data_IF_416938325399
#
_entry.id   IF_416938325399
#
_cell.length_a   1.000
_cell.length_b   1.000
_cell.length_c   1.000
_cell.angle_alpha   90.00
_cell.angle_beta   90.00
_cell.angle_gamma   90.00
#
_symmetry.space_group_name_H-M   'P 1'
#
loop_
_entity.id
_entity.type
_entity.pdbx_description
1 polymer ?
#
# COMPACT_ATOMS: atom_id res chain seq x y z
N UNK A 1 -11.08 -49.67 41.58
CA UNK A 1 -10.39 -50.60 41.80
C UNK A 1 -10.77 -51.58 40.40
N UNK A 2 -10.02 -50.88 39.37
CA UNK A 2 -8.22 -51.77 38.82
C UNK A 2 -8.87 -52.95 38.25
N UNK A 3 -8.43 -52.64 36.89
CA UNK A 3 -7.34 -53.18 35.91
C UNK A 3 -7.80 -54.69 35.06
N UNK A 4 -7.15 -54.50 33.97
CA UNK A 4 -6.66 -55.52 32.86
C UNK A 4 -7.75 -55.50 32.19
N UNK A 5 -8.21 -55.97 31.02
CA UNK A 5 -6.69 -56.14 29.78
C UNK A 5 -7.26 -56.88 28.72
N UNK A 6 -7.11 -56.17 27.46
CA UNK A 6 -7.48 -57.05 26.46
C UNK A 6 -6.39 -57.14 25.23
N UNK A 7 -5.60 -58.10 25.21
CA UNK A 7 -4.80 -57.90 23.78
C UNK A 7 -5.19 -59.16 22.81
N UNK A 8 -4.94 -58.75 21.58
CA UNK A 8 -5.00 -59.88 20.72
C UNK A 8 -4.74 -58.80 19.16
N UNK A 9 -3.93 -58.45 18.55
CA UNK A 9 -2.96 -59.30 17.12
C UNK A 9 -3.74 -59.80 16.06
N UNK A 10 -4.22 -58.99 14.84
CA UNK A 10 -4.34 -59.67 13.62
C UNK A 10 -2.76 -59.65 13.10
N UNK A 11 -3.02 -60.36 12.38
CA UNK A 11 -1.68 -60.74 11.85
C UNK A 11 -1.99 -59.81 10.27
N UNK A 12 -1.09 -59.57 9.73
CA UNK A 12 -0.40 -60.29 8.30
C UNK A 12 1.17 -60.29 7.65
N UNK A 13 2.16 -60.44 7.64
CA UNK A 13 3.36 -60.01 7.08
C UNK A 13 2.62 -60.13 5.38
N UNK A 14 2.91 -59.60 4.72
CA UNK A 14 3.48 -59.80 2.70
C UNK A 14 4.46 -58.70 2.66
N UNK A 15 5.70 -59.38 2.37
CA UNK A 15 6.98 -59.24 1.63
C UNK A 15 6.59 -58.59 -0.02
N UNK A 16 7.97 -57.88 0.02
CA UNK A 16 8.26 -57.73 -1.46
C UNK A 16 7.93 -56.32 -2.27
N UNK A 17 8.24 -55.76 -2.94
CA UNK A 17 9.62 -55.41 -3.23
C UNK A 17 9.62 -54.62 -4.19
N UNK A 18 10.56 -53.29 -4.09
CA UNK A 18 10.90 -52.26 -5.13
C UNK A 18 11.65 -53.36 -6.49
N UNK A 19 11.26 -53.04 -7.93
CA UNK A 19 11.44 -51.87 -8.53
C UNK A 19 11.13 -51.65 -9.75
N UNK A 20 11.23 -50.36 -10.46
CA UNK A 20 11.09 -50.13 -11.78
C UNK A 20 10.28 -49.60 -12.49
N UNK A 21 10.20 -48.58 -12.78
CA UNK A 21 9.79 -48.02 -14.00
C UNK A 21 9.52 -46.64 -14.34
N UNK A 22 9.93 -46.17 -15.72
CA UNK A 22 8.82 -44.72 -16.68
C UNK A 22 9.03 -43.39 -15.68
N UNK A 23 10.05 -42.67 -15.46
CA UNK A 23 10.12 -41.34 -16.46
C UNK A 23 8.57 -40.33 -16.97
N UNK A 24 8.03 -40.27 -16.84
CA UNK A 24 7.50 -39.35 -18.39
C UNK A 24 8.37 -37.76 -17.91
N UNK A 25 8.58 -37.06 -19.19
CA UNK A 25 8.34 -36.33 -20.47
C UNK A 25 8.26 -34.54 -19.14
N UNK A 26 9.14 -33.75 -19.81
CA UNK A 26 8.90 -32.10 -20.27
C UNK A 26 7.74 -31.99 -20.50
N UNK A 27 6.94 -31.68 -19.45
CA UNK A 27 5.90 -30.70 -19.69
C UNK A 27 5.97 -29.75 -19.03
N UNK A 28 6.39 -28.31 -19.95
CA UNK A 28 5.97 -26.71 -19.98
C UNK A 28 6.09 -26.34 -18.79
N UNK A 29 7.03 -25.96 -18.22
CA UNK A 29 7.23 -24.26 -17.12
C UNK A 29 5.66 -23.44 -17.70
N UNK A 30 5.09 -23.74 -16.87
CA UNK A 30 4.22 -22.28 -17.62
C UNK A 30 4.24 -21.09 -17.20
N UNK A 31 4.28 -19.97 -18.08
CA UNK A 31 4.13 -18.75 -18.12
C UNK A 31 4.24 -18.00 -16.84
N UNK A 32 3.33 -18.76 -16.02
CA UNK A 32 3.16 -17.97 -14.36
C UNK A 32 4.42 -17.64 -13.46
N UNK A 33 5.20 -18.04 -13.80
CA UNK A 33 6.50 -17.65 -12.58
C UNK A 33 7.07 -16.47 -12.89
N UNK A 34 7.72 -15.60 -14.14
CA UNK A 34 7.88 -14.41 -14.08
C UNK A 34 6.75 -13.89 -14.63
N UNK A 35 5.38 -13.95 -14.54
CA UNK A 35 4.15 -13.09 -14.24
C UNK A 35 4.06 -12.62 -12.64
N UNK A 36 4.47 -13.84 -12.13
CA UNK A 36 4.51 -13.38 -10.55
C UNK A 36 5.62 -13.16 -9.53
N UNK A 37 6.81 -12.64 -10.49
CA UNK A 37 7.94 -11.59 -9.96
C UNK A 37 7.66 -10.55 -10.28
N UNK A 38 6.51 -9.76 -11.30
CA UNK A 38 6.43 -8.19 -11.36
C UNK A 38 5.57 -8.20 -10.15
N UNK A 39 4.59 -9.34 -9.73
CA UNK A 39 3.94 -8.87 -8.70
C UNK A 39 4.53 -8.41 -7.15
N UNK A 40 4.95 -7.13 -7.35
CA UNK A 40 5.13 -6.59 -5.78
C UNK A 40 4.15 -6.81 -5.44
N UNK A 41 3.63 -7.30 -4.55
CA UNK A 41 2.24 -7.76 -3.99
C UNK A 41 2.42 -7.03 -2.85
N UNK A 42 1.99 -5.34 -2.75
CA UNK A 42 2.25 -3.93 -2.09
C UNK A 42 1.70 -3.03 -2.95
N UNK A 43 0.17 -2.62 -2.28
CA UNK A 43 -0.26 -1.48 -2.96
C UNK A 43 1.05 -0.31 -2.73
N UNK A 44 0.36 1.15 -2.74
CA UNK A 44 1.21 2.58 -2.44
C UNK A 44 0.53 2.45 -0.86
N UNK A 45 1.66 2.77 -0.08
CA UNK A 45 1.80 2.63 1.38
C UNK A 45 1.22 4.64 1.87
N UNK A 46 0.84 4.94 2.99
CA UNK A 46 0.52 5.93 3.18
C UNK A 46 1.88 6.84 3.52
N UNK A 47 3.01 6.11 4.35
CA UNK A 47 4.48 6.81 4.21
C UNK A 47 5.07 7.15 3.07
N UNK A 48 4.66 6.22 1.74
CA UNK A 48 5.13 6.63 0.23
C UNK A 48 4.51 7.99 -0.14
N UNK A 49 3.04 7.93 0.02
CA UNK A 49 2.12 8.83 -0.09
C UNK A 49 3.39 10.48 0.03
N UNK A 50 3.47 9.82 1.42
CA UNK A 50 4.09 11.54 2.18
C UNK A 50 5.55 12.10 1.34
N UNK A 51 6.14 11.14 0.58
CA UNK A 51 7.19 11.37 -0.05
C UNK A 51 7.05 11.73 -1.62
N UNK A 52 5.97 11.35 -2.22
CA UNK A 52 5.55 11.34 -3.71
C UNK A 52 5.55 13.19 -3.53
N UNK A 53 6.27 14.02 -4.51
CA UNK A 53 5.73 15.14 -5.41
C UNK A 53 5.33 15.03 -6.73
N UNK A 54 4.82 15.45 -7.41
CA UNK A 54 4.80 16.03 -8.59
C UNK A 54 5.82 16.11 -9.89
N UNK A 55 5.75 15.20 -10.83
CA UNK A 55 6.89 15.57 -11.45
C UNK A 55 7.21 15.94 -12.82
N UNK A 56 5.91 16.88 -12.92
CA UNK A 56 5.56 17.97 -14.04
C UNK A 56 6.66 19.07 -13.60
N UNK A 57 7.40 19.35 -14.85
CA UNK A 57 8.20 20.45 -14.98
C UNK A 57 8.23 21.39 -15.06
N UNK A 58 8.75 22.30 -14.78
CA UNK A 58 8.70 23.91 -14.72
C UNK A 58 8.22 24.31 -13.05
N UNK A 59 7.63 23.39 -12.02
CA UNK A 59 7.43 23.82 -10.62
C UNK A 59 8.16 24.09 -10.18
N UNK A 60 7.67 24.62 -8.81
CA UNK A 60 8.73 24.76 -7.12
C UNK A 60 8.26 23.56 -6.74
N UNK A 61 8.77 23.59 -5.25
CA UNK A 61 8.59 22.47 -4.25
C UNK A 61 7.12 22.70 -3.83
N UNK A 62 7.38 24.11 -3.50
CA UNK A 62 5.60 24.04 -2.80
C UNK A 62 4.45 23.90 -3.73
N UNK A 63 5.04 23.76 -4.87
CA UNK A 63 3.55 23.92 -6.24
C UNK A 63 3.71 22.00 -6.60
N UNK A 64 4.48 21.53 -6.04
CA UNK A 64 4.82 20.19 -6.29
C UNK A 64 4.06 19.10 -5.38
N UNK A 65 4.37 19.89 -4.10
CA UNK A 65 4.26 18.67 -3.13
C UNK A 65 3.18 19.92 -1.78
N UNK A 66 2.00 18.99 -1.50
CA UNK A 66 1.54 17.88 -0.81
C UNK A 66 1.15 17.46 -2.57
N UNK A 67 1.14 16.10 -3.24
CA UNK A 67 -0.28 15.70 -4.06
C UNK A 67 -1.47 15.15 -3.13
N UNK A 68 -2.36 15.89 -3.23
CA UNK A 68 -3.77 15.24 -3.06
C UNK A 68 -4.90 13.88 -2.87
N UNK A 69 -4.49 13.36 -2.28
CA UNK A 69 -5.18 11.88 -2.69
C UNK A 69 -6.41 11.40 -2.41
N UNK A 70 -7.00 11.11 -3.57
CA UNK A 70 -8.32 10.60 -3.61
C UNK A 70 -8.25 9.34 -3.48
N UNK A 71 -8.94 8.24 -2.50
CA UNK A 71 -8.67 7.00 -1.79
C UNK A 71 -10.09 6.64 -3.26
N UNK A 72 -10.42 5.26 -3.90
CA UNK A 72 -11.34 4.46 -4.27
C UNK A 72 -11.05 2.83 -3.64
N UNK A 73 -9.86 2.83 -3.04
CA UNK A 73 -9.90 0.84 -2.81
C UNK A 73 -8.44 1.44 -2.17
N UNK A 74 -8.48 1.22 -0.82
CA UNK A 74 -7.46 1.19 0.29
C UNK A 74 -7.65 -0.40 0.72
N UNK A 75 -6.55 -1.26 1.30
CA UNK A 75 -6.42 -2.59 1.80
C UNK A 75 -5.17 -2.57 2.84
N UNK A 76 -5.66 -3.31 3.58
CA UNK A 76 -4.46 -3.23 5.04
C UNK A 76 -3.93 -4.60 4.92
N UNK A 77 -2.50 -4.55 4.87
CA UNK A 77 -1.33 -5.32 4.53
C UNK A 77 -0.40 -5.90 6.08
N UNK A 78 -0.21 -6.90 6.58
CA UNK A 78 0.69 -6.73 7.84
C UNK A 78 2.57 -6.68 7.46
N UNK A 79 2.73 -5.71 7.74
CA UNK A 79 4.30 -5.60 7.46
C UNK A 79 5.25 -5.72 8.65
N UNK A 80 6.56 -5.93 8.43
CA UNK A 80 7.69 -6.23 9.34
C UNK A 80 8.24 -4.95 9.12
N UNK A 81 7.82 -3.99 9.98
CA UNK A 81 8.86 -2.21 10.26
C UNK A 81 9.27 -2.66 12.07
N UNK A 82 10.33 -2.43 11.38
CA UNK A 82 11.01 -2.31 12.80
C UNK A 82 10.62 -1.32 13.59
N UNK A 83 11.01 -0.61 15.36
CA UNK A 83 10.20 0.29 15.61
C UNK A 83 11.02 1.89 15.27
N UNK A 84 12.67 1.11 15.59
CA UNK A 84 13.68 2.29 15.61
C UNK A 84 13.57 2.61 13.98
N UNK A 85 13.31 2.09 12.61
CA UNK A 85 13.25 2.45 11.63
C UNK A 85 11.80 3.55 11.30
N UNK A 86 10.66 3.08 12.51
CA UNK A 86 9.82 4.09 11.94
C UNK A 86 10.08 5.44 12.64
N UNK A 87 10.63 5.17 13.83
CA UNK A 87 11.35 6.83 14.47
C UNK A 87 11.61 7.50 13.96
N UNK A 88 13.19 6.54 13.14
CA UNK A 88 14.00 7.49 12.63
C UNK A 88 13.29 8.47 10.84
N UNK A 89 12.38 7.45 10.69
CA UNK A 89 11.36 8.13 9.29
C UNK A 89 10.18 8.95 9.71
N UNK A 90 9.67 8.99 10.81
CA UNK A 90 8.91 10.05 11.53
C UNK A 90 9.37 11.27 11.39
N UNK A 91 10.52 11.71 12.00
CA UNK A 91 11.24 13.03 11.33
C UNK A 91 11.83 13.50 10.16
N UNK A 92 11.12 12.73 9.20
CA UNK A 92 11.37 13.27 8.01
C UNK A 92 9.39 13.49 7.17
N UNK A 93 8.86 12.72 7.83
CA UNK A 93 7.35 13.06 7.22
C UNK A 93 6.49 14.35 7.60
N UNK A 94 6.15 14.40 6.97
CA UNK A 94 5.34 15.71 6.79
C UNK A 94 3.64 14.71 7.67
N UNK A 95 3.38 15.84 8.92
CA UNK A 95 2.62 15.28 9.74
C UNK A 95 0.95 15.48 8.87
N UNK A 96 0.90 17.11 8.76
CA UNK A 96 -0.18 17.38 8.16
C UNK A 96 -0.50 16.36 7.04
N UNK A 97 0.37 16.44 5.50
CA UNK A 97 0.47 15.68 4.81
C UNK A 97 -0.40 14.04 5.15
N UNK A 98 0.06 13.42 6.28
CA UNK A 98 -0.25 12.16 6.44
C UNK A 98 -1.75 12.33 6.87
N UNK A 99 -2.40 13.17 7.99
CA UNK A 99 -3.13 13.05 8.47
C UNK A 99 -4.19 13.18 7.65
N UNK A 100 -3.80 14.08 6.55
CA UNK A 100 -5.07 14.44 5.09
C UNK A 100 -5.33 13.21 4.54
N UNK A 101 -4.31 12.29 4.36
CA UNK A 101 -3.77 10.77 3.59
C UNK A 101 -5.18 9.86 4.60
N UNK A 102 -4.73 10.19 5.66
CA UNK A 102 -5.49 9.43 6.72
C UNK A 102 -6.84 9.31 6.33
N UNK A 103 -6.90 10.58 6.50
CA UNK A 103 -8.75 10.94 5.93
C UNK A 103 -9.53 10.75 4.80
N UNK A 104 -8.07 10.50 3.64
CA UNK A 104 -9.16 10.31 2.66
C UNK A 104 -8.72 8.92 1.83
N UNK A 105 -8.19 7.84 3.30
CA UNK A 105 -8.71 6.14 3.08
C UNK A 105 -10.06 6.05 4.29
N UNK A 106 -10.76 7.08 4.87
CA UNK A 106 -11.89 6.77 5.24
C UNK A 106 -11.45 6.95 6.95
N UNK A 107 -10.37 7.60 7.45
CA UNK A 107 -10.12 7.67 8.78
C UNK A 107 -8.94 6.62 9.58
N UNK A 108 -9.20 7.08 10.89
CA UNK A 108 -8.52 6.12 12.04
C UNK A 108 -9.69 4.71 11.81
N UNK A 109 -10.60 5.01 11.49
CA UNK A 109 -11.86 3.81 12.09
C UNK A 109 -11.72 2.63 10.99
N UNK A 110 -11.15 3.47 9.76
CA UNK A 110 -11.73 2.54 8.72
C UNK A 110 -10.49 1.46 8.77
N UNK A 111 -9.00 2.26 9.31
CA UNK A 111 -7.78 1.13 9.58
C UNK A 111 -7.97 0.29 10.62
N UNK A 112 -9.22 0.59 11.95
CA UNK A 112 -9.35 -0.12 12.84
C UNK A 112 -8.83 0.18 14.05
N UNK A 113 -8.42 1.84 14.07
CA UNK A 113 -7.86 2.25 15.49
C UNK A 113 -9.04 3.14 16.03
N UNK A 114 -9.06 2.76 18.05
CA UNK A 114 -9.91 3.24 18.21
C UNK A 114 -9.71 4.51 18.79
N UNK A 115 -8.33 5.30 18.09
CA UNK A 115 -8.11 6.48 18.98
C UNK A 115 -7.42 7.10 17.89
N UNK A 116 -7.84 8.49 17.93
CA UNK A 116 -7.41 9.49 16.61
C UNK A 116 -6.12 9.84 17.43
N UNK A 117 -4.70 10.04 16.00
CA UNK A 117 -3.92 10.90 16.41
C UNK A 117 -4.17 12.46 16.59
N UNK A 118 -3.11 12.45 17.71
CA UNK A 118 -3.07 13.73 18.40
C UNK A 118 -2.38 15.03 16.30
N UNK A 119 -3.16 16.36 16.69
CA UNK A 119 -2.73 17.18 15.90
C UNK A 119 -1.50 17.59 15.96
N UNK A 120 -0.04 17.42 16.79
CA UNK A 120 0.97 17.64 16.95
C UNK A 120 1.87 16.59 16.99
N UNK A 121 2.81 16.37 16.07
CA UNK A 121 3.87 15.59 15.83
C UNK A 121 4.39 15.17 17.29
N UNK A 122 4.72 15.97 18.06
CA UNK A 122 5.85 16.39 19.18
C UNK A 122 5.06 15.38 20.08
N UNK A 123 3.71 15.42 20.40
CA UNK A 123 3.04 14.64 21.34
C UNK A 123 3.15 12.70 21.04
N UNK A 124 3.01 12.78 19.76
CA UNK A 124 2.72 11.35 19.17
C UNK A 124 4.47 10.84 19.39
N UNK A 125 5.65 11.70 19.37
CA UNK A 125 6.63 11.16 19.25
C UNK A 125 6.99 10.72 20.80
N UNK A 126 6.94 11.70 21.14
CA UNK A 126 6.99 11.13 23.41
C UNK A 126 5.77 10.41 23.33
N UNK A 127 5.14 10.27 23.06
CA UNK A 127 4.27 9.24 23.07
C UNK A 127 4.90 7.38 22.54
N UNK A 128 5.02 7.94 21.72
CA UNK A 128 5.86 6.23 21.17
C UNK A 128 7.37 5.87 21.40
N UNK A 129 8.14 6.77 22.02
CA UNK A 129 9.02 6.41 22.80
C UNK A 129 9.11 6.26 24.31
N UNK A 130 8.42 6.82 24.70
CA UNK A 130 8.22 5.51 25.77
C UNK A 130 7.58 4.34 26.23
N UNK A 131 7.94 3.47 26.95
CA UNK A 131 7.84 2.00 26.74
C UNK A 131 5.98 1.39 27.11
N UNK A 132 5.46 2.63 27.65
CA UNK A 132 4.11 2.79 28.23
C UNK A 132 3.27 2.65 26.91
N UNK A 133 3.11 3.71 26.11
CA UNK A 133 1.89 2.93 24.58
C UNK A 133 2.49 2.33 23.23
N UNK A 134 3.09 1.20 23.62
CA UNK A 134 2.87 0.21 22.49
C UNK A 134 2.17 0.49 21.76
N UNK A 135 0.51 0.99 22.54
CA UNK A 135 -0.62 1.09 21.21
C UNK A 135 -0.48 2.51 20.66
N UNK A 136 0.35 3.41 20.31
CA UNK A 136 0.55 4.53 19.51
C UNK A 136 1.36 3.78 18.31
N UNK A 137 2.57 3.21 18.65
CA UNK A 137 3.88 2.99 18.02
C UNK A 137 2.97 1.48 16.96
N UNK A 138 1.66 0.76 17.68
CA UNK A 138 1.51 0.03 16.60
C UNK A 138 0.45 0.88 15.79
N UNK A 139 -0.19 2.00 16.08
CA UNK A 139 -1.10 2.59 15.77
C UNK A 139 -0.15 2.98 14.05
N UNK A 140 1.22 3.94 14.48
CA UNK A 140 1.59 4.52 13.54
C UNK A 140 2.04 3.60 12.08
N UNK A 141 2.62 2.38 12.94
CA UNK A 141 3.15 1.34 12.38
C UNK A 141 1.68 0.73 11.21
N UNK A 142 0.62 0.53 11.33
CA UNK A 142 -0.61 0.27 10.82
C UNK A 142 -1.13 1.39 10.11
N UNK A 143 -0.90 2.49 10.53
CA UNK A 143 -1.35 3.55 9.43
C UNK A 143 -0.07 3.82 8.30
N UNK A 144 1.11 4.15 8.22
CA UNK A 144 2.17 4.31 8.02
C UNK A 144 2.54 3.13 6.66
N UNK A 145 2.60 1.99 7.19
CA UNK A 145 3.09 1.00 6.78
C UNK A 145 2.04 -0.48 6.48
N UNK A 146 0.71 -0.45 6.81
CA UNK A 146 0.11 -1.66 6.84
C UNK A 146 -0.92 -1.25 5.44
N UNK A 147 -1.60 -0.09 5.77
CA UNK A 147 -2.40 0.93 4.76
C UNK A 147 -1.58 1.03 3.51
N UNK A 148 -2.34 0.48 2.70
CA UNK A 148 -2.31 0.66 1.26
C UNK A 148 -3.22 0.98 0.13
N UNK A 149 -2.92 1.98 -0.27
CA UNK A 149 -3.58 2.33 -1.60
C UNK A 149 -3.36 1.57 -2.68
N UNK A 150 -4.95 0.87 -3.09
CA UNK A 150 -4.99 0.03 -4.63
C UNK A 150 -5.36 0.62 -5.57
N UNK A 151 -6.30 1.20 -5.47
CA UNK A 151 -7.19 2.21 -6.13
C UNK A 151 -7.08 3.87 -6.16
N UNK A 152 -6.87 4.59 -7.11
CA UNK A 152 -7.01 5.93 -6.42
C UNK A 152 -6.47 7.40 -7.31
N UNK A 153 -6.42 8.15 -7.08
CA UNK A 153 -5.28 9.44 -7.93
C UNK A 153 -4.62 10.40 -6.89
N UNK A 154 -3.30 10.91 -7.40
CA UNK A 154 -3.12 11.90 -7.02
C UNK A 154 -3.33 13.00 -8.02
N UNK A 155 -3.56 14.34 -6.87
CA UNK A 155 -4.01 15.23 -7.64
C UNK A 155 -2.06 16.46 -7.43
N UNK A 156 -2.43 16.82 -8.77
CA UNK A 156 -0.93 17.72 -8.27
C UNK A 156 -1.36 19.10 -7.95
N UNK A 157 -1.30 19.55 -7.22
CA UNK A 157 -1.91 21.46 -6.14
C UNK A 157 -1.99 22.54 -7.16
N UNK A 158 -0.91 22.48 -7.59
CA UNK A 158 -0.79 23.53 -8.90
C UNK A 158 -1.06 23.65 -10.27
N UNK A 159 -1.08 21.86 -10.96
CA UNK A 159 -1.65 22.02 -12.53
C UNK A 159 -2.69 21.48 -12.45
N UNK A 160 -3.48 20.63 -11.52
CA UNK A 160 -4.67 19.91 -11.43
C UNK A 160 -4.33 18.66 -11.86
N UNK A 161 -3.34 18.46 -12.50
CA UNK A 161 -2.64 17.06 -12.98
C UNK A 161 -2.85 15.61 -12.17
N UNK A 162 -3.59 14.70 -13.09
CA UNK A 162 -4.19 13.76 -12.24
C UNK A 162 -3.07 12.44 -12.40
N UNK A 163 -2.63 11.69 -11.76
CA UNK A 163 -1.62 10.60 -11.62
C UNK A 163 -2.72 9.26 -10.88
N UNK A 164 -2.96 8.03 -11.81
CA UNK A 164 -3.80 7.11 -11.44
C UNK A 164 -3.04 6.10 -11.04
N UNK A 165 -3.39 5.85 -9.86
CA UNK A 165 -3.20 4.64 -9.12
C UNK A 165 -3.85 3.52 -9.81
N UNK A 166 -3.05 2.26 -10.08
CA UNK A 166 -3.77 0.65 -10.02
C UNK A 166 -2.81 -0.27 -9.75
N UNK A 167 -3.19 -0.69 -9.05
CA UNK A 167 -2.24 -2.01 -8.57
C UNK A 167 -1.40 -1.75 -7.63
N UNK A 168 -2.05 -0.51 -6.51
CA UNK A 168 -1.18 -0.03 -6.08
C UNK A 168 0.18 0.83 -6.81
N UNK A 169 0.52 0.94 -8.21
CA UNK A 169 1.63 1.40 -8.74
C UNK A 169 0.87 2.82 -8.90
N UNK A 170 1.26 3.98 -8.77
CA UNK A 170 1.21 5.57 -9.03
C UNK A 170 1.65 5.78 -10.55
N UNK A 171 0.87 5.80 -11.51
CA UNK A 171 1.37 5.98 -12.86
C UNK A 171 1.89 7.62 -13.13
N UNK A 172 3.14 8.41 -12.94
CA UNK A 172 3.50 9.30 -13.10
C UNK A 172 4.48 9.96 -14.64
N UNK A 173 3.73 8.27 -15.79
CA UNK A 173 4.02 8.40 -16.80
C UNK A 173 3.15 8.97 -18.27
N UNK A 174 1.56 8.88 -17.85
CA UNK A 174 0.86 8.84 -18.07
C UNK A 174 0.53 10.53 -18.92
N UNK A 175 0.92 10.60 -19.83
CA UNK A 175 0.20 11.88 -20.50
C UNK A 175 -1.52 11.21 -20.72
N UNK A 176 -2.19 12.41 -19.88
CA UNK A 176 -3.45 12.81 -20.44
C UNK A 176 -4.35 11.59 -20.60
N UNK A 177 -4.39 10.50 -19.60
CA UNK A 177 -5.72 9.47 -19.87
C UNK A 177 -6.85 10.54 -19.96
N UNK A 178 -7.48 11.20 -21.24
CA UNK A 178 -8.51 11.83 -21.58
C UNK A 178 -9.92 11.19 -21.17
N UNK A 179 -10.22 11.37 -19.64
CA UNK A 179 -11.51 10.66 -19.17
C UNK A 179 -12.67 11.85 -19.62
N UNK A 180 -13.07 11.19 -21.15
CA UNK A 180 -14.40 11.25 -21.35
C UNK A 180 -15.30 12.87 -21.48
N UNK A 181 -15.51 13.49 -22.40
CA UNK A 181 -16.38 14.59 -22.58
C UNK A 181 -16.52 15.85 -21.97
N UNK A 182 -15.99 17.33 -21.69
CA UNK A 182 -16.68 18.02 -21.97
C UNK A 182 -16.21 19.01 -23.03
N UNK A 183 -16.91 19.21 -23.89
CA UNK A 183 -16.48 20.07 -25.42
C UNK A 183 -17.50 21.21 -24.66
N UNK A 184 -16.56 22.33 -24.27
CA UNK A 184 -16.47 23.80 -24.20
C UNK A 184 -15.83 24.41 -25.33
N UNK A 185 -16.34 24.64 -26.25
CA UNK A 185 -15.92 25.53 -27.12
C UNK A 185 -15.59 26.36 -26.58
N UNK A 186 -14.55 27.56 -26.20
CA UNK A 186 -14.46 28.92 -25.93
C UNK A 186 -14.00 29.45 -27.28
N UNK A 187 -14.75 30.20 -28.34
CA UNK A 187 -14.04 31.03 -29.38
C UNK A 187 -12.66 31.62 -29.50
N UNK A 188 -11.74 31.46 -30.20
CA UNK A 188 -10.79 32.36 -30.71
C UNK A 188 -11.10 33.88 -31.01
N UNK A 189 -10.52 34.38 -29.92
CA UNK A 189 -10.96 36.02 -30.58
C UNK A 189 -9.77 35.91 -31.73
N UNK A 190 -10.32 35.92 -32.99
CA UNK A 190 -9.71 36.19 -34.33
C UNK A 190 -9.12 38.08 -33.96
N UNK A 191 -7.94 37.98 -34.00
CA UNK A 191 -7.44 39.38 -34.42
C UNK A 191 -8.00 40.22 -35.36
N UNK A 192 -8.56 41.35 -34.73
CA UNK A 192 -8.65 42.76 -35.40
C UNK A 192 -7.40 43.42 -36.13
N UNK A 193 -7.62 42.83 -37.30
CA UNK A 193 -6.22 44.30 -37.70
C UNK A 193 -7.39 45.17 -38.39
N UNK A 194 -6.56 46.57 -37.86
CA UNK A 194 -6.98 47.71 -38.67
C UNK A 194 -5.29 48.89 -38.23
#
# INVERSE_FOLDING_TARGET
>A
MSSRGASLLVLFAVLCSWPGEAGPSVSEASSDSKASLLRLRGGMKLFTHNLLASPVPGLTKQQRYPLALEVERAEIRPSKVDQDTIISLLERLNWKVFLDALQAVGGEESIGLERQFPQDMAEVISSACNDGDVHMFRALHRALFETEVMEGQLVCPATQRRFRIQEGVPNFLAADVQGTKQEALSPRSEGEEA
#
